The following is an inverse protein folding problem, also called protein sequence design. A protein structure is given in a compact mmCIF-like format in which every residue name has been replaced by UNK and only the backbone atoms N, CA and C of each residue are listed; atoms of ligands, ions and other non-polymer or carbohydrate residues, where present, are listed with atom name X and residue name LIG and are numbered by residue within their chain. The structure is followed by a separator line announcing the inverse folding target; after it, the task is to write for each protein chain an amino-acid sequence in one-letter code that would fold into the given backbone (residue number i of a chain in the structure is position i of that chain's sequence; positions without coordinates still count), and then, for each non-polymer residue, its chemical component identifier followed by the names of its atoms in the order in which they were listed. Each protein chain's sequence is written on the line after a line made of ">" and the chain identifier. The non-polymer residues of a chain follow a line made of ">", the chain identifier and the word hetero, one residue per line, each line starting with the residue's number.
data_IF_686422287813
#
_entry.id   IF_686422287813
#
_cell.length_a   1.000
_cell.length_b   1.000
_cell.length_c   1.000
_cell.angle_alpha   90.00
_cell.angle_beta   90.00
_cell.angle_gamma   90.00
#
_symmetry.space_group_name_H-M   'P 1'
#
loop_
_entity.id
_entity.type
_entity.pdbx_description
1 polymer ?
#
# COMPACT_ATOMS: atom_id res chain seq x y z
N UNK A 1 -6.34 -1.48 33.76
CA UNK A 1 -7.37 -1.86 32.54
C UNK A 1 -8.18 -3.44 33.25
N UNK A 2 -8.99 -3.94 33.46
CA UNK A 2 -9.63 -4.85 33.74
C UNK A 2 -8.88 -6.10 33.28
N UNK A 3 -8.97 -6.82 33.28
CA UNK A 3 -8.89 -8.36 31.88
C UNK A 3 -9.65 -8.86 31.23
N UNK A 4 -11.04 -8.27 31.70
CA UNK A 4 -12.29 -8.76 31.22
C UNK A 4 -12.12 -7.50 30.15
N UNK A 5 -12.30 -6.35 30.31
CA UNK A 5 -11.99 -5.29 29.20
C UNK A 5 -11.37 -5.24 28.40
N UNK A 6 -9.54 -5.80 28.48
CA UNK A 6 -8.70 -6.54 27.27
C UNK A 6 -9.45 -7.70 26.62
N UNK A 7 -10.25 -8.54 27.26
CA UNK A 7 -10.66 -9.05 26.35
C UNK A 7 -12.04 -9.19 25.28
N UNK A 8 -13.02 -8.34 25.49
CA UNK A 8 -13.59 -7.35 25.14
C UNK A 8 -13.01 -6.40 24.46
N UNK A 9 -11.65 -6.04 24.22
CA UNK A 9 -11.28 -4.89 23.27
C UNK A 9 -10.98 -5.77 22.52
N UNK A 10 -9.88 -7.06 22.53
CA UNK A 10 -9.40 -7.97 21.45
C UNK A 10 -10.62 -8.44 20.26
N UNK A 11 -11.75 -8.62 21.04
CA UNK A 11 -12.80 -9.08 20.64
C UNK A 11 -13.37 -8.22 19.17
N UNK A 12 -13.50 -6.90 20.06
CA UNK A 12 -13.95 -5.59 18.92
C UNK A 12 -13.28 -5.62 18.13
N UNK A 13 -12.30 -5.21 18.23
CA UNK A 13 -10.60 -4.64 17.63
C UNK A 13 -10.43 -5.98 16.56
N UNK A 14 -10.59 -7.14 16.78
CA UNK A 14 -11.02 -7.69 15.59
C UNK A 14 -11.37 -7.87 15.04
N UNK A 15 -12.89 -7.90 15.55
CA UNK A 15 -14.19 -7.43 14.31
C UNK A 15 -14.16 -6.36 13.28
N UNK A 16 -14.06 -5.34 13.72
CA UNK A 16 -13.19 -4.11 13.51
C UNK A 16 -12.51 -4.06 11.74
N UNK A 17 -11.18 -4.68 12.80
CA UNK A 17 -10.21 -4.79 11.53
C UNK A 17 -11.18 -5.96 10.24
N UNK A 18 -11.63 -7.04 10.68
CA UNK A 18 -12.02 -8.05 9.75
C UNK A 18 -13.22 -7.19 8.74
N UNK A 19 -14.10 -6.36 9.62
CA UNK A 19 -14.99 -6.04 8.98
C UNK A 19 -14.52 -5.08 7.59
N UNK A 20 -13.12 -4.23 8.65
CA UNK A 20 -12.79 -3.37 6.91
C UNK A 20 -12.08 -4.20 5.93
N UNK A 21 -11.62 -5.03 5.87
CA UNK A 21 -10.81 -6.12 5.27
C UNK A 21 -11.86 -6.80 4.12
N UNK A 22 -13.41 -6.51 4.34
CA UNK A 22 -14.50 -6.84 3.40
C UNK A 22 -14.66 -5.89 2.94
N UNK A 23 -14.37 -4.33 3.12
CA UNK A 23 -14.80 -3.46 2.70
C UNK A 23 -16.46 -3.01 3.52
N UNK A 24 -16.79 -3.71 4.43
CA UNK A 24 -17.53 -3.30 5.46
C UNK A 24 -17.50 -1.65 6.45
N UNK A 25 -17.09 -0.70 5.69
CA UNK A 25 -16.51 0.37 6.53
C UNK A 25 -17.28 0.60 7.61
N UNK A 26 -18.58 0.89 7.72
CA UNK A 26 -19.79 1.05 8.66
C UNK A 26 -19.46 0.29 10.10
N UNK A 27 -19.54 -0.65 9.19
CA UNK A 27 -19.53 -2.00 10.43
C UNK A 27 -17.88 -1.69 11.24
N UNK A 28 -17.25 -1.31 10.51
CA UNK A 28 -15.94 -1.66 10.67
C UNK A 28 -15.78 -0.48 12.15
N UNK A 29 -16.09 0.72 11.38
CA UNK A 29 -16.35 2.26 12.36
C UNK A 29 -17.07 1.74 13.84
N UNK A 30 -18.02 1.22 13.87
CA UNK A 30 -19.00 0.98 15.04
C UNK A 30 -18.35 -0.09 16.08
N UNK A 31 -17.24 -1.11 15.56
CA UNK A 31 -16.45 -1.92 16.01
C UNK A 31 -15.03 -0.85 16.60
N UNK A 32 -14.37 -0.06 15.88
CA UNK A 32 -13.66 0.12 16.56
C UNK A 32 -13.81 1.05 17.32
N UNK A 33 -14.70 1.96 17.00
CA UNK A 33 -15.76 2.75 18.36
C UNK A 33 -15.61 1.98 19.41
N UNK A 34 -16.20 1.00 19.33
CA UNK A 34 -16.07 0.19 20.79
C UNK A 34 -15.05 -0.29 21.41
N UNK A 35 -13.78 -0.80 20.77
CA UNK A 35 -12.47 -0.90 21.17
C UNK A 35 -12.35 -0.07 21.44
N UNK A 36 -12.55 1.20 21.07
CA UNK A 36 -11.17 2.17 21.78
C UNK A 36 -11.86 2.85 22.71
N UNK A 37 -13.34 2.95 23.04
CA UNK A 37 -14.10 3.19 24.57
C UNK A 37 -13.42 2.15 25.48
N UNK A 38 -13.16 1.24 25.57
CA UNK A 38 -12.68 -0.03 26.25
C UNK A 38 -11.63 0.23 26.80
N UNK A 39 -10.90 0.90 26.13
CA UNK A 39 -9.06 0.53 26.33
C UNK A 39 -9.15 2.43 26.69
N UNK A 40 -7.93 2.99 27.87
CA UNK A 40 -7.91 4.21 27.38
C UNK A 40 -7.22 4.81 26.45
N UNK A 41 -7.90 6.14 26.02
CA UNK A 41 -7.16 6.53 24.88
C UNK A 41 -5.82 7.32 24.61
N UNK A 42 -5.06 6.70 26.09
CA UNK A 42 -3.59 7.42 26.44
C UNK A 42 -2.99 5.97 26.14
N UNK A 43 -3.69 4.65 25.82
CA UNK A 43 -2.89 3.85 25.96
C UNK A 43 -2.18 3.32 24.41
N UNK A 44 -1.09 2.59 24.87
CA UNK A 44 -0.92 2.12 23.74
C UNK A 44 -1.48 1.78 22.84
N UNK A 45 -2.28 0.58 22.78
CA UNK A 45 -3.39 -0.43 22.70
C UNK A 45 -4.82 0.67 22.19
N UNK A 46 -4.74 1.61 23.13
CA UNK A 46 -6.20 2.21 22.83
C UNK A 46 -6.26 2.87 21.28
N UNK A 47 -4.44 3.85 21.05
CA UNK A 47 -3.87 4.39 20.39
C UNK A 47 -3.46 3.79 19.09
N UNK A 48 -3.29 2.44 19.04
CA UNK A 48 -3.36 1.64 17.69
C UNK A 48 -5.32 1.68 17.40
N UNK A 49 -5.74 1.00 18.23
CA UNK A 49 -7.35 1.44 17.43
C UNK A 49 -7.81 2.69 17.12
N UNK A 50 -7.69 3.33 17.74
CA UNK A 50 -7.62 4.98 16.95
C UNK A 50 -7.28 5.14 15.71
N UNK A 51 -5.88 4.44 15.47
CA UNK A 51 -4.86 4.70 14.24
C UNK A 51 -6.01 3.76 13.00
N UNK A 52 -6.67 2.62 13.46
CA UNK A 52 -7.26 1.75 12.28
C UNK A 52 -9.13 2.25 12.14
N UNK A 53 -9.01 3.22 13.75
CA UNK A 53 -10.97 3.68 13.24
C UNK A 53 -10.20 4.96 12.42
N UNK A 54 -9.55 5.55 12.39
CA UNK A 54 -8.92 6.95 11.29
C UNK A 54 -9.36 6.18 9.61
N UNK A 55 -8.55 5.59 9.72
CA UNK A 55 -9.10 4.12 8.05
C UNK A 55 -9.86 4.10 8.07
N UNK A 56 -11.25 3.58 9.07
CA UNK A 56 -12.06 3.48 8.83
C UNK A 56 -13.03 4.24 8.40
N UNK A 57 -12.99 5.19 9.33
CA UNK A 57 -13.58 6.68 8.86
C UNK A 57 -13.17 7.46 7.49
N UNK A 58 -11.95 7.24 6.93
CA UNK A 58 -11.82 7.97 5.57
C UNK A 58 -12.62 6.69 4.80
N UNK A 59 -11.96 5.61 4.57
CA UNK A 59 -12.92 4.54 3.61
C UNK A 59 -14.63 4.80 3.98
N UNK A 60 -15.24 5.41 5.00
CA UNK A 60 -16.17 5.54 5.35
C UNK A 60 -16.60 6.80 4.20
N UNK A 61 -15.64 7.38 4.14
CA UNK A 61 -15.90 9.20 3.84
C UNK A 61 -16.39 10.10 4.61
N UNK A 62 -16.38 9.43 5.63
CA UNK A 62 -16.39 10.54 7.33
C UNK A 62 -14.89 11.04 7.15
N UNK A 63 -14.44 12.38 6.31
CA UNK A 63 -13.12 12.76 6.45
C UNK A 63 -13.14 13.79 8.08
N UNK A 64 -14.22 14.18 7.61
CA UNK A 64 -14.32 15.17 9.50
C UNK A 64 -13.61 14.39 10.95
N UNK A 65 -14.37 13.64 10.72
CA UNK A 65 -14.26 12.75 11.91
C UNK A 65 -12.52 11.94 11.81
N UNK A 66 -12.28 11.99 10.36
CA UNK A 66 -10.78 11.43 10.47
C UNK A 66 -9.59 11.99 10.86
N UNK A 67 -10.05 13.83 10.63
CA UNK A 67 -9.16 14.48 10.49
C UNK A 67 -8.77 14.78 12.19
N UNK A 68 -10.40 15.17 13.13
CA UNK A 68 -10.33 15.38 14.28
C UNK A 68 -9.68 14.48 15.11
N UNK A 69 -9.92 13.23 14.52
CA UNK A 69 -9.10 11.78 15.50
C UNK A 69 -7.78 11.92 15.40
N UNK A 70 -7.15 12.46 14.14
CA UNK A 70 -5.87 12.63 13.68
C UNK A 70 -5.15 13.77 14.55
N UNK A 71 -6.07 14.50 14.77
CA UNK A 71 -5.15 15.74 15.24
C UNK A 71 -5.58 15.56 16.95
N UNK A 72 -6.33 14.89 17.65
CA UNK A 72 -6.16 13.63 18.81
C UNK A 72 -4.98 13.14 19.23
N UNK A 73 -4.62 12.10 17.72
CA UNK A 73 -3.70 11.26 18.05
C UNK A 73 -2.06 11.99 17.96
N UNK A 74 -2.05 13.36 17.09
CA UNK A 74 -1.21 13.66 17.06
C UNK A 74 -0.42 14.74 18.06
N UNK A 75 -0.97 14.30 19.58
CA UNK A 75 -0.79 14.33 20.63
C UNK A 75 -0.72 13.49 21.82
N UNK A 76 -0.84 12.18 21.25
CA UNK A 76 -0.56 10.95 21.99
C UNK A 76 0.58 11.11 22.91
N UNK A 77 0.30 10.20 24.38
CA UNK A 77 1.44 10.15 24.76
C UNK A 77 2.73 9.21 24.06
N UNK A 78 2.27 8.13 23.57
CA UNK A 78 3.18 7.57 23.37
C UNK A 78 3.54 7.88 21.70
N UNK A 79 5.27 7.96 21.35
CA UNK A 79 5.71 8.32 20.51
C UNK A 79 5.34 8.32 19.22
N UNK A 80 5.00 6.34 19.15
CA UNK A 80 4.94 6.14 17.63
C UNK A 80 3.62 6.86 17.04
N UNK A 81 2.45 6.17 18.45
CA UNK A 81 1.33 6.65 17.90
C UNK A 81 0.79 7.90 17.39
N UNK A 82 1.94 9.23 18.32
CA UNK A 82 1.87 10.50 17.93
C UNK A 82 2.57 10.82 16.79
N UNK A 83 3.67 9.98 16.33
CA UNK A 83 4.15 10.17 14.56
C UNK A 83 3.59 9.79 13.57
N UNK A 84 2.70 8.65 13.51
CA UNK A 84 1.31 7.78 12.78
C UNK A 84 0.53 8.52 12.85
N UNK A 85 0.03 9.39 13.45
CA UNK A 85 -1.00 10.17 13.67
C UNK A 85 -0.80 11.93 13.11
N UNK A 86 0.58 12.22 13.39
CA UNK A 86 0.66 13.34 12.28
C UNK A 86 1.20 12.87 10.94
N UNK A 87 1.20 11.96 11.03
CA UNK A 87 1.77 11.45 9.54
C UNK A 87 0.29 11.45 8.61
N UNK A 88 -0.93 10.71 9.39
CA UNK A 88 -2.22 10.36 8.53
C UNK A 88 -2.84 11.97 8.34
N UNK A 89 -2.64 12.69 9.35
CA UNK A 89 -2.93 13.88 9.33
C UNK A 89 -2.49 14.85 8.39
N UNK A 90 -1.04 14.69 7.78
CA UNK A 90 -0.73 15.34 6.92
C UNK A 90 -1.31 14.90 5.64
N UNK A 91 -1.70 13.41 5.52
CA UNK A 91 -2.07 12.93 4.16
C UNK A 91 -3.76 12.94 4.16
N UNK A 92 -4.31 13.01 4.98
CA UNK A 92 -5.61 13.56 5.20
C UNK A 92 -6.17 15.25 4.99
N UNK A 93 -5.21 15.97 4.94
CA UNK A 93 -5.34 17.22 4.73
C UNK A 93 -4.40 17.65 3.30
N UNK A 94 -3.81 16.97 2.95
CA UNK A 94 -3.40 17.07 1.40
C UNK A 94 -4.83 17.77 0.38
N UNK A 95 -4.13 18.65 -0.15
CA UNK A 95 -5.36 19.29 -1.70
C UNK A 95 -5.49 18.16 -2.39
N UNK A 96 -6.83 17.69 -2.71
CA UNK A 96 -6.81 16.81 -3.94
C UNK A 96 -7.14 17.78 -5.00
N UNK A 97 -5.51 17.24 -6.00
CA UNK A 97 -5.96 17.57 -6.91
C UNK A 97 -6.46 17.41 -7.97
N UNK A 98 -7.30 18.68 -8.72
CA UNK A 98 -8.00 18.53 -9.92
C UNK A 98 -7.46 17.58 -10.94
N UNK A 99 -7.95 17.01 -11.68
CA UNK A 99 -7.70 16.21 -12.87
C UNK A 99 -7.78 17.46 -13.67
N UNK A 100 -7.36 17.64 -14.92
CA UNK A 100 -7.73 18.48 -16.28
C UNK A 100 -8.77 17.51 -16.78
N UNK A 101 -9.72 17.71 -17.57
CA UNK A 101 -10.70 17.00 -18.40
C UNK A 101 -10.08 16.40 -19.38
N UNK A 102 -8.73 17.82 -19.62
CA UNK A 102 -8.15 17.16 -20.92
C UNK A 102 -6.87 15.84 -20.90
N UNK A 103 -6.52 15.33 -19.55
CA UNK A 103 -6.01 14.11 -19.62
C UNK A 103 -6.56 12.97 -19.84
N UNK A 104 -8.26 13.00 -19.65
CA UNK A 104 -8.90 12.19 -19.41
C UNK A 104 -9.26 12.10 -21.02
N UNK A 105 -8.42 10.68 -21.74
CA UNK A 105 -8.87 9.73 -23.13
C UNK A 105 -10.28 9.93 -22.83
N UNK A 106 -11.19 10.14 -23.67
CA UNK A 106 -12.74 10.17 -23.54
C UNK A 106 -12.81 8.51 -24.65
N UNK A 107 -12.94 7.35 -23.90
CA UNK A 107 -13.44 6.06 -24.49
C UNK A 107 -14.18 5.77 -25.24
N UNK A 108 -14.34 5.66 -26.56
CA UNK A 108 -15.41 5.94 -27.58
C UNK A 108 -16.08 5.10 -26.79
N UNK A 109 -17.58 5.13 -27.12
CA UNK A 109 -18.21 4.15 -26.85
C UNK A 109 -19.00 3.33 -27.65
N UNK A 110 -18.00 2.20 -27.93
CA UNK A 110 -18.16 1.12 -28.58
C UNK A 110 -19.35 0.21 -29.20
N UNK A 111 -19.95 0.75 -28.10
CA UNK A 111 -21.25 -0.33 -27.90
C UNK A 111 -22.70 -0.01 -29.07
N UNK A 112 -22.25 1.75 -29.56
CA UNK A 112 -23.49 2.63 -30.76
C UNK A 112 -22.06 2.05 -32.45
N UNK A 113 -20.78 1.44 -31.93
CA UNK A 113 -20.70 1.03 -33.63
C UNK A 113 -21.06 -0.54 -33.81
N UNK A 114 -22.66 -0.49 -34.74
CA UNK A 114 -22.66 -1.73 -35.13
C UNK A 114 -21.91 -2.55 -35.60
N UNK A 115 -22.08 -3.94 -35.77
CA UNK A 115 -21.13 -4.80 -35.84
C UNK A 115 -21.00 -4.60 -37.60
N UNK A 116 -19.31 -4.36 -37.86
CA UNK A 116 -19.18 -4.13 -39.00
C UNK A 116 -18.90 -5.44 -39.47
N UNK A 117 -19.05 -5.38 -40.76
CA UNK A 117 -19.34 -7.32 -41.31
C UNK A 117 -17.54 -7.66 -41.03
N UNK A 118 -17.25 -9.07 -40.76
CA UNK A 118 -16.14 -9.31 -41.07
C UNK A 118 -15.22 -9.29 -42.12
N UNK A 119 -15.47 -8.69 -42.93
CA UNK A 119 -14.93 -8.13 -44.08
C UNK A 119 -14.35 -6.97 -44.29
N UNK A 120 -14.96 -6.04 -43.49
CA UNK A 120 -14.33 -4.66 -43.21
C UNK A 120 -13.47 -4.45 -42.46
N UNK A 121 -13.20 -5.72 -41.36
CA UNK A 121 -12.24 -5.62 -40.67
C UNK A 121 -10.42 -5.64 -41.41
N UNK A 122 -10.68 -6.30 -42.15
CA UNK A 122 -9.22 -6.69 -43.21
C UNK A 122 -9.03 -5.49 -44.10
N UNK A 123 -10.18 -4.10 -44.04
CA UNK A 123 -9.43 -3.21 -45.26
C UNK A 123 -9.26 -1.86 -44.18
N UNK A 124 -8.98 -2.10 -42.72
CA UNK A 124 -9.08 -0.69 -42.20
C UNK A 124 -7.59 -0.37 -41.65
N UNK A 125 -7.00 -1.63 -42.38
CA UNK A 125 -5.04 -1.54 -42.01
C UNK A 125 -4.39 0.10 -42.97
N UNK A 126 -5.34 -0.18 -43.78
CA UNK A 126 -4.43 0.77 -44.90
C UNK A 126 -4.73 2.33 -45.05
N UNK A 127 -5.49 2.51 -44.35
CA UNK A 127 -5.08 4.23 -44.32
C UNK A 127 -4.56 4.97 -43.16
N UNK A 128 -3.74 4.42 -42.22
CA UNK A 128 -2.97 5.16 -41.27
C UNK A 128 -1.79 5.86 -42.14
N UNK A 129 -2.28 6.87 -42.78
CA UNK A 129 -0.82 8.14 -43.50
C UNK A 129 0.53 7.45 -43.28
N UNK A 130 1.16 7.04 -44.28
CA UNK A 130 2.64 6.75 -44.09
C UNK A 130 3.37 7.81 -43.22
N UNK A 131 3.40 7.26 -41.52
CA UNK A 131 4.12 7.64 -40.74
C UNK A 131 5.37 6.74 -41.35
N UNK A 132 6.10 7.86 -42.00
CA UNK A 132 8.09 6.76 -42.08
C UNK A 132 7.78 6.00 -40.37
N UNK A 133 8.35 4.78 -40.85
CA UNK A 133 8.34 3.93 -39.25
C UNK A 133 9.94 5.02 -38.75
N UNK A 134 9.15 5.30 -37.68
CA UNK A 134 10.24 5.67 -36.87
C UNK A 134 11.55 4.94 -36.95
N UNK A 135 12.24 4.93 -37.22
CA UNK A 135 14.04 3.91 -36.56
C UNK A 135 13.42 3.80 -35.41
N UNK A 136 13.57 2.92 -34.75
CA UNK A 136 13.51 2.50 -33.99
C UNK A 136 14.89 2.34 -33.67
N UNK A 137 15.80 3.37 -32.55
CA UNK A 137 17.13 3.10 -32.26
C UNK A 137 17.07 1.46 -31.72
N UNK A 138 18.26 1.04 -32.94
CA UNK A 138 18.59 -0.29 -32.57
C UNK A 138 19.37 -0.31 -30.77
N UNK A 139 18.64 -1.80 -30.33
CA UNK A 139 19.55 -1.10 -29.48
C UNK A 139 20.61 -1.58 -29.10
N UNK A 140 21.18 -0.25 -28.88
CA UNK A 140 22.92 -0.23 -28.80
C UNK A 140 23.47 -1.82 -27.76
N UNK A 141 23.96 -3.03 -28.37
CA UNK A 141 24.82 -3.66 -27.85
C UNK A 141 25.15 -3.37 -26.51
N UNK A 142 24.30 -3.80 -25.21
CA UNK A 142 25.09 -3.31 -23.96
C UNK A 142 26.39 -3.43 -23.79
N UNK A 143 27.41 -2.78 -23.90
CA UNK A 143 28.64 -3.04 -23.20
C UNK A 143 29.28 -3.79 -22.33
N UNK A 144 28.99 -5.23 -22.27
CA UNK A 144 29.41 -5.95 -21.04
C UNK A 144 30.90 -5.58 -20.13
N UNK A 145 31.24 -4.90 -20.75
CA UNK A 145 32.84 -4.65 -20.30
C UNK A 145 32.90 -3.70 -19.00
N UNK A 146 31.60 -2.85 -19.64
CA UNK A 146 31.24 -1.39 -18.46
C UNK A 146 30.80 -2.31 -17.47
N UNK A 147 29.96 -3.77 -17.18
CA UNK A 147 29.38 -4.12 -16.20
C UNK A 147 30.41 -4.56 -14.70
N UNK A 148 30.57 -3.73 -14.06
CA UNK A 148 31.22 -3.91 -12.88
C UNK A 148 30.87 -5.29 -11.95
N UNK A 149 31.50 -6.20 -12.19
CA UNK A 149 31.17 -7.41 -12.16
C UNK A 149 32.19 -7.92 -10.51
N UNK A 150 32.41 -6.73 -10.15
CA UNK A 150 33.65 -6.41 -9.12
C UNK A 150 32.57 -6.89 -7.26
N UNK A 151 31.30 -6.58 -7.95
CA UNK A 151 30.32 -6.23 -6.42
C UNK A 151 29.90 -7.91 -6.07
N UNK A 152 30.68 -8.69 -6.43
CA UNK A 152 30.33 -10.17 -5.75
C UNK A 152 31.45 -10.85 -4.68
N UNK A 153 31.84 -10.28 -4.13
CA UNK A 153 33.00 -10.18 -2.64
C UNK A 153 32.63 -11.07 -1.65
N UNK A 154 30.84 -10.54 -1.83
CA UNK A 154 29.75 -11.55 -0.39
C UNK A 154 29.96 -12.55 -1.10
N UNK A 155 30.03 -13.36 -1.90
CA UNK A 155 30.53 -15.02 -2.47
C UNK A 155 31.56 -15.71 -1.69
N UNK A 156 32.89 -14.81 -1.72
CA UNK A 156 33.63 -14.80 -0.77
C UNK A 156 33.61 -15.19 0.69
N UNK A 157 33.19 -14.44 1.29
CA UNK A 157 32.80 -13.90 3.07
C UNK A 157 32.03 -15.01 3.19
N UNK A 158 30.85 -15.66 1.89
CA UNK A 158 29.99 -16.71 2.33
C UNK A 158 30.62 -18.26 2.54
N UNK A 159 31.42 -18.13 1.64
CA UNK A 159 31.89 -19.48 1.55
C UNK A 159 33.23 -19.97 2.72
N UNK A 160 33.34 -18.41 3.14
CA UNK A 160 34.78 -18.90 4.35
C UNK A 160 34.15 -18.68 5.44
N UNK A 161 32.87 -18.27 5.67
CA UNK A 161 31.99 -18.56 6.93
C UNK A 161 31.55 -20.14 6.96
N UNK A 162 30.80 -20.85 5.42
CA UNK A 162 30.61 -22.02 5.84
C UNK A 162 31.90 -23.13 5.80
N UNK A 163 33.07 -22.81 5.25
CA UNK A 163 33.77 -23.80 5.28
C UNK A 163 34.45 -23.65 6.90
N UNK A 164 34.43 -22.37 7.71
CA UNK A 164 34.34 -22.52 8.42
C UNK A 164 33.48 -22.94 10.16
N UNK A 165 32.57 -23.06 9.57
CA UNK A 165 31.54 -23.66 10.71
C UNK A 165 31.32 -25.16 10.36
N UNK A 166 31.77 -25.98 8.97
CA UNK A 166 31.75 -27.01 8.79
C UNK A 166 33.00 -27.85 9.32
N UNK A 167 33.94 -26.80 9.42
CA UNK A 167 35.64 -27.15 9.69
C UNK A 167 35.46 -27.59 11.29
N UNK A 168 34.58 -26.41 11.85
CA UNK A 168 34.51 -26.50 13.44
C UNK A 168 33.57 -27.50 13.74
N UNK A 169 32.66 -28.04 13.35
CA UNK A 169 31.63 -29.29 13.55
C UNK A 169 32.72 -30.31 13.50
N UNK A 170 33.52 -30.40 12.62
CA UNK A 170 33.87 -31.57 11.92
C UNK A 170 35.51 -31.81 13.54
N UNK A 171 35.86 -30.80 14.00
CA UNK A 171 36.81 -30.14 15.07
C UNK A 171 36.09 -31.16 15.96
N UNK A 172 34.97 -30.57 16.58
CA UNK A 172 34.01 -30.70 17.86
C UNK A 172 33.81 -32.20 17.88
N UNK A 173 33.16 -33.03 16.10
CA UNK A 173 32.50 -34.38 16.22
C UNK A 173 33.45 -35.58 16.84
N UNK A 174 35.19 -34.93 16.49
CA UNK A 174 36.70 -35.64 16.69
C UNK A 174 37.27 -35.70 17.76
#
# INVERSE_FOLDING_TARGET
>A
VSSENKEKFLIEYQAGKAAFERGDYRIAVQRLEAASALMGRTSRLGGEAQMWLVTAYEAAGQKTEAIALCQQLSRHPDPETSKEGKRLLYILQAPQLARPSEWMTKIPDLGAIAESDPKERRGSVNTVATRKPREQPEPKPVDLTQVNTKDNQFIWVALLALTLTVGGLIWFSF
#
